data_IF_551391884439
#
_entry.id   IF_551391884439
#
_cell.length_a   1.000
_cell.length_b   1.000
_cell.length_c   1.000
_cell.angle_alpha   90.00
_cell.angle_beta   90.00
_cell.angle_gamma   90.00
#
_symmetry.space_group_name_H-M   'P 1'
#
loop_
_entity.id
_entity.type
_entity.pdbx_description
1 polymer ?
#
# COMPACT_ATOMS: atom_id res chain seq x y z
N UNK A 1 12.66 1.87 -12.48
CA UNK A 1 11.79 3.05 -12.91
C UNK A 1 11.28 4.24 -12.74
N UNK A 2 12.03 5.21 -13.17
CA UNK A 2 11.79 6.83 -12.53
C UNK A 2 10.72 7.84 -12.50
N UNK A 3 10.30 7.89 -11.06
CA UNK A 3 8.77 8.59 -11.33
C UNK A 3 8.70 9.96 -11.56
N UNK A 4 8.00 10.76 -11.87
CA UNK A 4 8.48 11.78 -12.31
C UNK A 4 6.94 12.33 -11.39
N UNK A 5 7.33 13.37 -10.07
CA UNK A 5 6.40 13.74 -9.58
C UNK A 5 6.00 14.88 -9.48
N UNK A 6 4.33 15.13 -9.44
CA UNK A 6 3.39 16.00 -9.70
C UNK A 6 4.13 16.94 -8.40
N UNK A 7 3.97 18.68 -8.19
CA UNK A 7 3.96 19.17 -7.75
C UNK A 7 3.67 19.24 -5.87
N UNK A 8 2.22 19.05 -6.19
CA UNK A 8 1.47 18.61 -5.19
C UNK A 8 1.80 17.67 -4.40
N UNK A 9 2.80 16.39 -4.84
CA UNK A 9 2.81 15.31 -4.21
C UNK A 9 3.72 15.27 -3.10
N UNK A 10 4.46 16.19 -3.23
CA UNK A 10 5.39 16.60 -1.74
C UNK A 10 4.45 17.20 -0.43
N UNK A 11 3.27 18.08 -0.80
CA UNK A 11 2.67 18.56 0.40
C UNK A 11 2.36 17.60 1.05
N UNK A 12 1.06 16.30 0.10
CA UNK A 12 1.30 14.79 0.66
C UNK A 12 2.32 13.99 1.89
N UNK A 13 3.44 14.15 1.25
CA UNK A 13 4.76 13.72 2.48
C UNK A 13 5.27 14.35 3.24
N UNK A 14 4.83 15.85 2.92
CA UNK A 14 5.03 16.74 4.77
C UNK A 14 3.92 16.24 5.61
N UNK A 15 3.20 16.49 5.17
CA UNK A 15 1.57 15.78 5.72
C UNK A 15 1.68 14.33 6.94
N UNK A 16 2.10 13.49 5.61
CA UNK A 16 2.84 12.08 6.12
C UNK A 16 3.56 12.25 7.47
N UNK A 17 4.48 13.07 7.01
CA UNK A 17 5.94 13.33 7.65
C UNK A 17 5.36 13.47 9.01
N UNK A 18 4.56 14.43 9.80
CA UNK A 18 4.29 15.18 10.60
C UNK A 18 3.11 14.69 11.50
N UNK A 19 1.94 14.14 10.38
CA UNK A 19 0.88 13.37 11.20
C UNK A 19 0.99 12.02 11.51
N UNK A 20 1.87 11.30 10.64
CA UNK A 20 1.52 9.53 10.62
C UNK A 20 0.00 9.55 10.52
N UNK A 21 -0.32 7.87 10.61
CA UNK A 21 -1.02 7.10 10.20
C UNK A 21 -1.21 6.58 8.98
N UNK A 22 -2.47 6.76 8.76
CA UNK A 22 -3.23 5.61 7.44
C UNK A 22 -3.59 6.16 6.20
N UNK A 23 -2.52 6.74 5.24
CA UNK A 23 -3.31 6.86 3.91
C UNK A 23 -4.49 6.52 3.00
N UNK A 24 -5.50 6.65 2.59
CA UNK A 24 -6.05 5.82 2.03
C UNK A 24 -6.23 6.15 0.30
N UNK A 25 -5.80 5.83 -0.29
CA UNK A 25 -6.00 6.47 -2.04
C UNK A 25 -7.10 5.73 -2.89
N UNK A 26 -7.57 6.63 -3.31
CA UNK A 26 -8.80 6.66 -3.80
C UNK A 26 -9.07 7.30 -5.20
N UNK A 27 -9.51 6.96 -6.39
CA UNK A 27 -9.40 7.21 -7.38
C UNK A 27 -9.35 6.27 -8.56
N UNK A 28 -10.12 6.78 -9.70
CA UNK A 28 -10.28 5.44 -10.73
C UNK A 28 -9.24 4.51 -11.37
N UNK A 29 -9.42 3.16 -12.43
CA UNK A 29 -8.47 2.47 -13.04
C UNK A 29 -7.21 3.72 -13.28
N UNK A 30 -6.77 3.11 -13.18
CA UNK A 30 -5.18 4.31 -14.30
C UNK A 30 -4.99 4.95 -13.61
N UNK A 31 -5.56 5.79 -12.63
CA UNK A 31 -4.99 6.94 -12.19
C UNK A 31 -3.90 7.91 -11.48
N UNK A 32 -2.94 6.59 -11.46
CA UNK A 32 -1.67 6.99 -10.64
C UNK A 32 -1.51 6.22 -9.41
N UNK A 33 -2.70 5.69 -9.19
CA UNK A 33 -2.64 5.82 -7.59
C UNK A 33 -1.62 4.89 -6.61
N UNK A 34 -1.70 3.43 -7.46
CA UNK A 34 0.06 2.62 -7.37
C UNK A 34 1.46 3.46 -7.93
N UNK A 35 1.51 4.47 -8.75
CA UNK A 35 2.34 5.32 -8.80
C UNK A 35 3.01 6.27 -7.66
N UNK A 36 1.40 6.72 -6.85
CA UNK A 36 1.84 7.78 -6.14
C UNK A 36 2.41 7.02 -4.60
N UNK A 37 1.42 5.56 -4.51
CA UNK A 37 2.02 4.99 -3.45
C UNK A 37 3.23 4.64 -3.33
N UNK A 38 3.97 3.88 -4.35
CA UNK A 38 5.52 3.70 -4.44
C UNK A 38 6.35 4.61 -4.40
N UNK A 39 5.67 6.31 -5.14
CA UNK A 39 6.50 7.05 -4.80
C UNK A 39 6.45 7.55 -2.93
N UNK A 40 5.40 7.78 -2.60
CA UNK A 40 5.47 8.08 -0.43
C UNK A 40 5.97 6.89 -0.23
N UNK A 41 6.07 5.79 -0.54
CA UNK A 41 6.59 4.92 -0.03
C UNK A 41 8.50 5.23 0.42
N UNK A 42 9.32 5.68 -1.43
CA UNK A 42 10.42 6.02 -1.36
C UNK A 42 10.55 6.85 -0.59
N UNK A 43 10.06 8.36 -0.85
CA UNK A 43 10.06 9.33 -0.18
C UNK A 43 10.29 9.52 1.31
N UNK A 44 9.40 8.60 1.89
CA UNK A 44 9.28 8.22 3.49
C UNK A 44 10.14 7.36 3.94
N UNK A 45 10.49 6.21 3.44
CA UNK A 45 11.67 5.61 4.39
C UNK A 45 12.62 6.02 3.91
N UNK A 46 13.19 6.77 3.27
CA UNK A 46 14.54 7.63 2.95
C UNK A 46 14.87 9.15 4.46
N UNK A 47 13.67 8.98 4.21
CA UNK A 47 13.42 9.68 5.77
C UNK A 47 13.61 9.02 7.10
N UNK A 48 14.30 7.91 6.92
CA UNK A 48 13.84 6.55 8.21
C UNK A 48 12.61 6.92 8.82
N UNK A 49 11.28 6.61 8.00
CA UNK A 49 9.95 6.18 8.51
C UNK A 49 9.29 5.07 8.14
N UNK A 50 9.32 4.52 8.67
CA UNK A 50 8.79 2.65 8.65
C UNK A 50 7.49 2.86 7.84
N UNK A 51 7.14 2.55 6.81
CA UNK A 51 6.24 2.43 6.06
C UNK A 51 5.24 0.96 5.91
N UNK A 52 3.75 0.75 6.48
CA UNK A 52 3.10 -0.31 5.97
C UNK A 52 2.79 -0.38 4.34
N UNK A 53 2.24 -1.11 3.32
CA UNK A 53 1.50 -0.96 2.37
C UNK A 53 0.53 -1.90 2.23
N UNK A 54 -0.76 -1.40 2.44
CA UNK A 54 -2.36 -2.52 1.88
C UNK A 54 -2.57 -2.33 1.28
N UNK A 55 -2.35 -3.53 0.23
CA UNK A 55 -2.97 -4.13 -1.49
C UNK A 55 -4.33 -4.85 -1.04
N UNK A 56 -5.32 -3.80 -1.31
CA UNK A 56 -6.49 -4.31 -1.34
C UNK A 56 -7.26 -4.55 -2.82
N UNK A 57 -6.54 -3.85 -3.85
CA UNK A 57 -7.08 -4.27 -5.39
C UNK A 57 -6.93 -6.13 -5.88
N UNK A 58 -7.90 -6.48 -5.51
CA UNK A 58 -8.15 -7.86 -5.39
C UNK A 58 -8.34 -8.34 -6.51
N UNK A 59 -8.26 -7.47 -7.77
CA UNK A 59 -8.81 -7.77 -9.16
C UNK A 59 -7.48 -7.41 -9.99
N UNK A 60 -6.67 -6.42 -9.35
CA UNK A 60 -5.41 -5.76 -10.23
C UNK A 60 -4.48 -5.30 -9.22
N UNK A 61 -4.15 -6.71 -8.12
CA UNK A 61 -3.18 -6.64 -6.99
C UNK A 61 -1.86 -6.12 -7.71
N UNK A 62 -0.84 -5.09 -7.20
CA UNK A 62 -0.09 -4.97 -7.34
C UNK A 62 1.48 -5.97 -6.51
N UNK A 63 1.10 -6.33 -5.45
CA UNK A 63 2.09 -6.70 -3.77
C UNK A 63 1.43 -8.19 -3.50
N UNK A 64 0.47 -8.61 -4.54
CA UNK A 64 -0.54 -10.24 -4.07
C UNK A 64 -1.13 -10.69 -4.92
N UNK A 65 -1.27 -12.12 -4.75
CA UNK A 65 -1.91 -12.99 -6.23
C UNK A 65 -2.96 -12.17 -6.07
N UNK A 66 -3.71 -12.45 -7.65
CA UNK A 66 -5.14 -11.71 -7.70
C UNK A 66 -6.15 -12.40 -6.50
N UNK A 67 -7.09 -12.00 -5.93
CA UNK A 67 -8.86 -12.35 -5.25
C UNK A 67 -7.74 -12.15 -3.75
N UNK A 68 -6.76 -11.87 -3.09
CA UNK A 68 -5.79 -11.27 -1.97
C UNK A 68 -5.83 -10.14 -1.97
N UNK A 69 -6.07 -9.56 -0.27
CA UNK A 69 -5.45 -8.22 0.21
C UNK A 69 -4.14 -8.14 1.20
N UNK A 70 -3.02 -7.87 0.62
CA UNK A 70 -1.78 -8.49 1.21
C UNK A 70 -1.56 -7.01 2.32
N UNK A 71 -0.70 -7.74 3.27
CA UNK A 71 0.19 -6.48 3.54
C UNK A 71 1.91 -6.80 3.64
N UNK A 72 2.15 -5.58 3.36
CA UNK A 72 3.94 -5.33 3.96
C UNK A 72 4.49 -4.13 4.41
N UNK A 73 5.47 -4.28 5.31
CA UNK A 73 6.47 -3.58 5.93
C UNK A 73 7.53 -3.14 5.39
N UNK A 74 8.08 -2.06 5.53
CA UNK A 74 9.03 -1.47 4.54
C UNK A 74 9.87 -0.71 4.93
N UNK A 75 11.48 -0.72 5.63
CA UNK A 75 12.40 0.20 6.57
C UNK A 75 13.50 0.54 5.74
N UNK A 76 13.49 0.02 4.72
CA UNK A 76 14.71 0.31 4.04
C UNK A 76 14.87 0.36 2.47
N UNK A 77 15.16 1.45 2.19
CA UNK A 77 15.06 1.49 0.22
C UNK A 77 15.64 -0.30 -0.70
N UNK A 78 16.21 -1.15 0.35
CA UNK A 78 16.55 -2.53 -0.06
C UNK A 78 14.81 -3.15 -0.69
N UNK A 79 14.44 -2.69 0.74
CA UNK A 79 12.68 -3.41 0.85
C UNK A 79 11.92 -2.97 -0.60
N UNK A 80 12.52 -1.78 -1.19
CA UNK A 80 11.28 -1.60 -1.99
C UNK A 80 11.79 -2.37 -3.57
N UNK A 81 12.79 -2.85 -3.46
CA UNK A 81 13.28 -3.51 -4.82
C UNK A 81 12.58 -4.75 -5.15
N UNK A 82 11.60 -5.57 -3.94
CA UNK A 82 10.67 -6.45 -3.83
C UNK A 82 9.47 -5.98 -3.97
N UNK A 83 9.31 -4.49 -4.35
CA UNK A 83 7.71 -4.15 -4.68
C UNK A 83 7.09 -4.38 -6.11
N UNK A 84 6.31 -5.92 -5.65
CA UNK A 84 5.77 -6.69 -6.85
C UNK A 84 5.03 -7.78 -6.28
N UNK A 85 4.34 -8.47 -6.76
CA UNK A 85 3.65 -10.23 -6.52
C UNK A 85 4.94 -11.00 -6.04
N UNK A 86 6.31 -10.72 -6.87
CA UNK A 86 7.23 -11.80 -7.06
C UNK A 86 7.97 -11.68 -5.46
N UNK A 87 7.59 -10.25 -4.84
CA UNK A 87 8.38 -10.19 -3.73
C UNK A 87 7.87 -10.84 -2.33
N UNK A 88 8.81 -10.20 -1.88
CA UNK A 88 8.29 -10.64 0.02
C UNK A 88 6.76 -9.91 0.46
N UNK A 89 5.87 -11.12 0.52
CA UNK A 89 4.79 -10.52 1.37
C UNK A 89 4.80 -11.34 3.27
N UNK A 90 4.28 -9.88 3.32
CA UNK A 90 3.99 -10.76 5.15
C UNK A 90 3.07 -11.27 5.77
N UNK A 91 1.82 -10.73 5.40
CA UNK A 91 0.62 -11.45 5.32
C UNK A 91 -0.80 -11.08 4.14
N UNK A 92 -1.33 -12.11 3.87
CA UNK A 92 -2.40 -12.39 3.15
C UNK A 92 -3.52 -12.75 3.20
N UNK A 93 -4.56 -12.43 2.97
CA UNK A 93 -6.15 -12.55 3.19
C UNK A 93 -7.06 -12.95 1.99
N UNK A 94 -7.45 -14.45 1.48
CA UNK A 94 -7.78 -14.67 0.79
C UNK A 94 -9.20 -14.39 0.52
N UNK A 95 -9.87 -13.39 -0.25
CA UNK A 95 -10.74 -13.02 -0.26
C UNK A 95 -11.79 -14.16 -0.96
N UNK A 96 -10.95 -14.78 -2.36
CA UNK A 96 -11.59 -15.86 -3.07
C UNK A 96 -12.76 -16.22 -4.35
N UNK A 97 -12.56 -14.47 -4.31
CA UNK A 97 -12.67 -13.68 -5.78
C UNK A 97 -11.78 -12.82 -6.54
N UNK A 98 -12.12 -12.53 -7.64
CA UNK A 98 -11.47 -11.06 -8.56
C UNK A 98 -12.15 -10.58 -8.10
N UNK A 99 -13.43 -10.42 -8.17
CA UNK A 99 -14.76 -9.56 -8.68
C UNK A 99 -14.90 -8.64 -7.04
N UNK A 100 -14.18 -7.33 -6.80
CA UNK A 100 -15.37 -6.87 -5.57
C UNK A 100 -16.28 -6.51 -5.09
N UNK A 101 -17.27 -6.87 -6.74
CA UNK A 101 -18.82 -5.93 -6.19
C UNK A 101 -19.42 -7.88 -5.58
N UNK A 102 -18.96 -8.75 -5.68
CA UNK A 102 -18.91 -9.92 -4.88
C UNK A 102 -19.16 -10.61 -3.09
N UNK A 103 -17.81 -9.70 -2.89
CA UNK A 103 -17.22 -10.02 -2.00
C UNK A 103 -16.80 -8.85 -0.95
N UNK A 104 -17.85 -7.73 -0.62
CA UNK A 104 -17.49 -6.36 -1.00
C UNK A 104 -17.58 -6.43 1.13
N UNK A 105 -18.16 -7.15 1.42
CA UNK A 105 -18.18 -7.72 3.42
C UNK A 105 -16.81 -8.10 3.36
N UNK A 106 -16.44 -8.87 3.46
CA UNK A 106 -15.32 -9.79 3.38
C UNK A 106 -14.05 -8.84 2.87
N UNK A 107 -14.11 -8.38 1.89
CA UNK A 107 -12.80 -7.08 1.29
C UNK A 107 -13.11 -6.25 2.54
N UNK A 108 -13.76 -5.26 3.29
CA UNK A 108 -14.52 -4.69 4.13
C UNK A 108 -12.91 -5.37 5.73
N UNK A 109 -13.57 -6.34 5.94
CA UNK A 109 -13.42 -7.22 7.01
C UNK A 109 -11.64 -7.44 6.70
N UNK A 110 -11.19 -7.37 5.90
CA UNK A 110 -9.71 -8.51 5.13
C UNK A 110 -8.78 -6.72 4.90
N UNK A 111 -9.39 -6.16 5.08
CA UNK A 111 -8.93 -4.83 4.54
C UNK A 111 -8.70 -3.99 5.79
N UNK A 112 -9.83 -4.32 6.76
CA UNK A 112 -9.15 -3.87 8.07
C UNK A 112 -8.22 -4.38 9.12
N UNK A 113 -8.49 -5.61 9.15
CA UNK A 113 -7.68 -6.46 9.50
C UNK A 113 -5.84 -6.27 9.19
N UNK A 114 -5.81 -6.13 7.72
CA UNK A 114 -4.85 -5.68 7.84
C UNK A 114 -4.03 -4.50 7.87
N UNK A 115 -4.89 -3.65 7.75
CA UNK A 115 -4.49 -1.95 8.35
C UNK A 115 -4.41 -2.37 9.50
N UNK A 116 -5.47 -2.65 10.70
CA UNK A 116 -4.60 -2.67 12.01
C UNK A 116 -3.55 -3.87 12.61
N UNK A 117 -3.21 -4.55 11.52
CA UNK A 117 -1.58 -5.03 11.57
C UNK A 117 -0.92 -4.33 11.52
N UNK A 118 -0.78 -3.60 10.14
CA UNK A 118 -0.08 -2.61 9.32
C UNK A 118 0.50 -1.28 11.03
N UNK A 119 -0.62 -0.70 11.52
CA UNK A 119 -0.80 0.09 12.42
C UNK A 119 0.07 0.29 13.98
N UNK A 120 0.53 -1.75 14.16
CA UNK A 120 1.39 -1.94 14.78
C UNK A 120 2.75 -2.35 14.56
N UNK A 121 3.08 -1.81 13.70
CA UNK A 121 4.53 -2.24 12.85
C UNK A 121 5.16 -0.81 12.31
N UNK A 122 4.37 0.40 11.50
CA UNK A 122 4.92 1.15 10.94
C UNK A 122 4.14 2.49 11.87
N UNK A 123 4.55 3.43 11.11
CA UNK A 123 4.62 5.09 11.58
C UNK A 123 3.27 5.50 10.82
N UNK A 124 3.48 4.77 9.27
CA UNK A 124 2.27 5.13 8.06
C UNK A 124 2.26 3.91 7.12
N UNK A 125 0.81 3.73 7.45
CA UNK A 125 0.33 2.43 6.35
C UNK A 125 -0.48 3.37 4.99
#
# INVERSE_FOLDING_TARGET
MDINPEPEWEGVIEKLKLQKGVAFLIGATDSGKSTLAKYILKRLIREDIIVSVVDSDIGQSTLGLPGTITMNVFSEEEDIKDYSVSGRFEKMFFVGSTNPAKKINIMVDGSKKMVELCRKKSDVV
#
